data_IF_214644378300
#
_entry.id   IF_214644378300
#
_cell.length_a   1.000
_cell.length_b   1.000
_cell.length_c   1.000
_cell.angle_alpha   90.00
_cell.angle_beta   90.00
_cell.angle_gamma   90.00
#
_symmetry.space_group_name_H-M   'P 1'
#
loop_
_entity.id
_entity.type
_entity.pdbx_description
1 polymer ?
#
# COMPACT_ATOMS: atom_id res chain seq x y z
N UNK A 1 -8.52 6.47 27.76
CA UNK A 1 -7.54 5.23 26.47
C UNK A 1 -8.47 3.79 26.43
N UNK A 2 -7.87 3.53 24.85
CA UNK A 2 -8.87 1.98 24.12
C UNK A 2 -8.62 1.15 25.55
N UNK A 3 -9.38 0.37 26.00
CA UNK A 3 -9.91 -0.70 26.65
C UNK A 3 -8.43 -1.94 26.31
N UNK A 4 -8.95 -1.83 24.72
CA UNK A 4 -7.79 -3.38 24.13
C UNK A 4 -6.16 -3.07 24.27
N UNK A 5 -6.04 -1.93 24.16
CA UNK A 5 -4.68 -1.47 24.60
C UNK A 5 -3.90 -1.26 26.11
N UNK A 6 -4.95 -1.34 26.83
CA UNK A 6 -4.17 -1.66 27.98
C UNK A 6 -4.33 -3.23 28.37
N UNK A 7 -5.57 -4.04 27.79
CA UNK A 7 -5.40 -5.39 28.06
C UNK A 7 -3.78 -6.15 27.24
N UNK A 8 -4.06 -5.38 26.17
CA UNK A 8 -2.39 -6.04 24.95
C UNK A 8 -1.55 -4.74 24.58
N UNK A 9 -1.02 -4.33 25.30
CA UNK A 9 -0.32 -3.17 25.12
C UNK A 9 0.48 -3.41 23.40
N UNK A 10 1.22 -4.72 23.12
CA UNK A 10 1.98 -5.18 21.95
C UNK A 10 1.14 -5.31 20.76
N UNK A 11 -0.31 -5.19 20.89
CA UNK A 11 -1.46 -5.86 19.82
C UNK A 11 -0.89 -5.11 18.76
N UNK A 12 -0.73 -3.70 18.59
CA UNK A 12 -0.18 -2.81 17.57
C UNK A 12 1.04 -3.54 16.75
N UNK A 13 1.83 -4.07 17.47
CA UNK A 13 3.04 -4.60 17.00
C UNK A 13 2.93 -5.81 16.45
N UNK A 14 2.08 -6.74 17.20
CA UNK A 14 2.03 -7.86 16.88
C UNK A 14 1.26 -7.87 15.50
N UNK A 15 0.30 -7.11 15.28
CA UNK A 15 -0.48 -6.91 13.98
C UNK A 15 0.03 -6.27 12.69
N UNK A 16 1.22 -5.13 13.31
CA UNK A 16 2.05 -5.00 12.00
C UNK A 16 3.00 -6.07 11.72
N UNK A 17 3.51 -7.29 12.61
CA UNK A 17 4.34 -7.79 12.37
C UNK A 17 4.08 -9.18 11.32
N UNK A 18 2.52 -9.46 11.91
CA UNK A 18 1.53 -10.43 11.24
C UNK A 18 1.46 -9.81 9.90
N UNK A 19 1.56 -8.29 9.88
CA UNK A 19 0.79 -8.08 8.43
C UNK A 19 2.17 -7.92 7.80
N UNK A 20 3.04 -7.85 7.93
CA UNK A 20 4.99 -7.73 7.18
C UNK A 20 4.77 -9.44 6.76
N UNK A 21 4.56 -10.36 7.52
CA UNK A 21 4.49 -11.94 7.00
C UNK A 21 3.81 -12.46 5.95
N UNK A 22 2.51 -11.85 6.21
CA UNK A 22 1.34 -12.12 5.30
C UNK A 22 1.84 -11.31 3.93
N UNK A 23 2.02 -10.06 3.97
CA UNK A 23 2.74 -9.51 2.46
C UNK A 23 3.58 -9.96 1.90
N UNK A 24 4.64 -10.67 2.45
CA UNK A 24 5.69 -11.51 1.83
C UNK A 24 5.04 -12.75 1.08
N UNK A 25 4.24 -13.22 1.82
CA UNK A 25 3.81 -14.62 1.53
C UNK A 25 3.11 -14.32 0.27
N UNK A 26 2.28 -13.41 0.12
CA UNK A 26 1.24 -13.27 -0.79
C UNK A 26 1.78 -12.70 -1.98
N UNK A 27 2.76 -11.66 -1.67
CA UNK A 27 4.35 -11.46 -2.82
C UNK A 27 4.76 -12.44 -3.47
N UNK A 28 5.44 -13.52 -2.95
CA UNK A 28 5.69 -14.50 -3.35
C UNK A 28 4.78 -15.46 -4.21
N UNK A 29 3.52 -15.50 -3.58
CA UNK A 29 2.54 -16.59 -4.46
C UNK A 29 1.41 -15.52 -5.72
N UNK A 30 2.21 -14.30 -5.89
CA UNK A 30 1.58 -13.66 -6.82
C UNK A 30 3.05 -14.23 -7.96
N UNK A 31 4.32 -14.18 -7.94
CA UNK A 31 5.21 -13.70 -8.13
C UNK A 31 5.10 -15.13 -9.10
N UNK A 32 5.02 -16.20 -8.43
CA UNK A 32 5.05 -17.86 -8.64
C UNK A 32 3.51 -17.91 -9.37
N UNK A 33 2.42 -17.85 -9.30
CA UNK A 33 1.00 -18.10 -10.09
C UNK A 33 0.43 -17.25 -11.01
N UNK A 34 0.98 -15.86 -10.79
CA UNK A 34 0.73 -14.82 -11.95
C UNK A 34 0.94 -14.35 -12.92
N UNK A 35 2.37 -14.51 -12.91
CA UNK A 35 3.59 -14.12 -13.52
C UNK A 35 3.58 -11.94 -13.74
N UNK A 36 2.82 -11.67 -12.81
CA UNK A 36 2.53 -10.20 -12.46
C UNK A 36 3.71 -9.92 -11.67
N UNK A 37 5.11 -9.36 -11.96
CA UNK A 37 6.01 -8.74 -11.60
C UNK A 37 5.52 -7.11 -10.52
N UNK A 38 4.96 -7.40 -9.55
CA UNK A 38 4.73 -6.26 -8.95
C UNK A 38 5.86 -5.18 -8.65
N UNK A 39 6.69 -5.61 -8.89
CA UNK A 39 7.94 -4.58 -8.65
C UNK A 39 7.65 -3.77 -9.70
N UNK A 40 7.34 -4.32 -10.66
CA UNK A 40 7.17 -3.51 -12.21
C UNK A 40 5.89 -2.25 -12.38
N UNK A 41 4.88 -2.72 -12.28
CA UNK A 41 3.87 -2.04 -12.15
C UNK A 41 3.58 -0.68 -10.71
N UNK A 42 4.32 0.27 -10.66
CA UNK A 42 4.01 1.56 -10.07
C UNK A 42 4.83 3.12 -10.66
N UNK A 43 4.77 2.93 -12.24
CA UNK A 43 4.51 4.06 -12.72
C UNK A 43 4.06 5.24 -12.16
N UNK A 44 3.25 5.47 -10.90
CA UNK A 44 2.45 6.36 -10.88
C UNK A 44 2.57 6.15 -8.78
N UNK A 45 3.20 5.66 -8.77
CA UNK A 45 3.19 5.22 -7.42
C UNK A 45 4.00 6.40 -6.86
N UNK A 46 4.64 7.41 -7.20
CA UNK A 46 5.33 8.56 -6.99
C UNK A 46 4.85 9.65 -6.86
N UNK A 47 3.39 9.86 -7.72
CA UNK A 47 2.70 10.77 -7.95
C UNK A 47 1.68 11.12 -6.71
N UNK A 48 2.05 12.09 -5.79
CA UNK A 48 0.94 12.88 -5.18
C UNK A 48 -0.17 13.09 -5.26
N UNK A 49 -1.34 13.10 -4.52
CA UNK A 49 -2.55 13.18 -4.88
C UNK A 49 -2.73 14.34 -5.06
N UNK A 50 -1.85 16.04 -4.60
CA UNK A 50 -2.26 16.90 -4.87
C UNK A 50 -1.13 17.37 -5.80
N UNK A 51 -0.39 16.32 -7.35
CA UNK A 51 0.87 17.17 -7.72
C UNK A 51 -0.50 17.36 -9.25
N UNK A 52 0.37 18.06 -10.16
CA UNK A 52 -0.49 17.96 -11.60
C UNK A 52 -0.52 16.71 -12.41
N UNK A 53 -2.00 16.60 -13.02
CA UNK A 53 -1.78 15.17 -13.71
C UNK A 53 -1.63 15.15 -14.73
N UNK A 54 -0.98 14.00 -14.75
CA UNK A 54 -0.02 13.39 -15.56
C UNK A 54 -0.72 12.99 -17.21
N UNK A 55 -2.13 13.47 -17.54
CA UNK A 55 -2.92 13.19 -18.45
C UNK A 55 -2.86 14.96 -19.17
N UNK A 56 -2.02 16.04 -18.88
CA UNK A 56 -1.40 17.33 -19.20
C UNK A 56 -2.75 18.44 -19.18
N UNK A 57 -3.97 17.89 -18.36
CA UNK A 57 -5.21 18.32 -18.03
C UNK A 57 -5.26 19.57 -16.82
N UNK A 58 -3.89 20.11 -16.34
CA UNK A 58 -3.72 20.69 -15.20
C UNK A 58 -3.96 20.73 -13.91
N UNK A 59 -5.08 19.70 -14.32
CA UNK A 59 -5.33 19.29 -12.56
C UNK A 59 -4.94 18.73 -12.03
N UNK A 60 -5.28 18.98 -10.78
CA UNK A 60 -4.56 17.72 -9.31
C UNK A 60 -4.73 16.28 -9.88
N UNK A 61 -4.02 15.56 -9.14
CA UNK A 61 -4.55 14.19 -9.74
C UNK A 61 -5.24 13.59 -8.79
N UNK A 62 -5.85 14.13 -8.03
CA UNK A 62 -7.30 13.23 -7.16
C UNK A 62 -8.06 14.12 -7.55
N UNK A 63 -8.31 14.98 -8.39
CA UNK A 63 -9.43 15.42 -8.99
C UNK A 63 -9.35 15.25 -10.69
N UNK A 64 -8.67 13.91 -11.13
CA UNK A 64 -8.43 13.75 -12.81
C UNK A 64 -8.47 11.99 -12.16
N UNK A 65 -7.20 11.45 -12.94
CA UNK A 65 -7.09 10.46 -13.04
C UNK A 65 -6.78 9.34 -11.69
N UNK A 66 -6.32 10.00 -10.51
CA UNK A 66 -6.40 9.63 -9.43
C UNK A 66 -7.62 9.31 -8.54
#
# INVERSE_FOLDING_TARGET
MNELLKKYPDINLNVKKRHEILRKIYKKYLNENTGLNLQQFNQYKKIGRNDPCICGSGKKYKRCCG
#
